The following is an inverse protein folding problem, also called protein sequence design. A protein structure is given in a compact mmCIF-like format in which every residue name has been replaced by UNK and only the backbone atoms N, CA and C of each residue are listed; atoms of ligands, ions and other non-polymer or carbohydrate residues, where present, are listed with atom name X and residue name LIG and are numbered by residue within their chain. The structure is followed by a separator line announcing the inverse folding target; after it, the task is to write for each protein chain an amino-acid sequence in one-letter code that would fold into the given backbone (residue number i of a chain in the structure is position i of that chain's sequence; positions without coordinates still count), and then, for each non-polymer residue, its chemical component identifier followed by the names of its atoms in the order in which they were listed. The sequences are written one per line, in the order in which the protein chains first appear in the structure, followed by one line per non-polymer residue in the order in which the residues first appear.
data_IF_192668592334
#
_entry.id   IF_192668592334
#
_cell.length_a   1.000
_cell.length_b   1.000
_cell.length_c   1.000
_cell.angle_alpha   90.00
_cell.angle_beta   90.00
_cell.angle_gamma   90.00
#
_symmetry.space_group_name_H-M   'P 1'
#
loop_
_entity.id
_entity.type
_entity.pdbx_description
1 polymer ?
#
# COMPACT_ATOMS: atom_id res chain seq x y z
N UNK A 1 7.62 21.84 14.82
CA UNK A 1 6.61 20.21 15.51
C UNK A 1 5.82 20.36 15.11
N UNK A 2 4.78 19.49 14.45
CA UNK A 2 3.50 19.85 14.02
C UNK A 2 2.86 18.26 14.66
N UNK A 3 1.72 18.47 15.07
CA UNK A 3 0.29 17.15 15.55
C UNK A 3 -0.29 17.56 14.04
N UNK A 4 -0.49 16.46 13.34
CA UNK A 4 -1.29 16.34 12.37
C UNK A 4 -2.02 15.13 12.27
N UNK A 5 -3.19 15.26 12.40
CA UNK A 5 -4.46 14.39 11.81
C UNK A 5 -4.85 13.52 10.35
N UNK A 6 -4.41 12.37 10.13
CA UNK A 6 -4.57 12.02 9.04
C UNK A 6 -5.55 11.37 8.47
N UNK A 7 -6.28 11.62 7.44
CA UNK A 7 -8.25 10.85 7.25
C UNK A 7 -7.53 10.27 5.65
N UNK A 8 -8.01 8.49 5.90
CA UNK A 8 -7.75 7.99 4.83
C UNK A 8 -8.66 7.35 4.38
N UNK A 9 -9.31 7.61 3.34
CA UNK A 9 -11.15 6.95 3.04
C UNK A 9 -10.81 6.56 1.05
N UNK A 10 -9.62 6.07 0.88
CA UNK A 10 -9.31 5.73 -0.71
C UNK A 10 -10.23 4.44 -1.32
N UNK A 11 -10.13 3.51 -0.38
CA UNK A 11 -10.65 2.07 -0.66
C UNK A 11 -12.03 1.71 -0.01
N UNK A 12 -11.81 0.96 1.32
CA UNK A 12 -12.64 0.06 1.90
C UNK A 12 -12.27 0.45 3.12
N UNK A 13 -11.75 1.09 3.84
CA UNK A 13 -10.71 1.32 5.37
C UNK A 13 -11.13 2.52 5.11
N UNK A 14 -12.19 3.48 6.51
CA UNK A 14 -12.52 4.42 7.30
C UNK A 14 -11.22 4.72 8.05
N UNK A 15 -9.71 5.22 7.82
CA UNK A 15 -9.05 5.44 8.89
C UNK A 15 -8.51 6.64 9.57
N UNK A 16 -8.36 6.94 10.86
CA UNK A 16 -7.63 8.00 11.30
C UNK A 16 -6.61 7.69 11.92
N UNK A 17 -5.16 8.56 11.57
CA UNK A 17 -4.11 8.59 12.13
C UNK A 17 -3.67 9.75 12.89
N UNK A 18 -2.80 9.73 13.96
CA UNK A 18 -2.86 10.84 14.49
C UNK A 18 -1.05 10.70 14.85
N UNK A 19 -0.38 11.85 14.37
CA UNK A 19 1.29 11.50 14.59
C UNK A 19 1.36 12.85 14.80
N UNK A 20 2.55 13.32 16.07
CA UNK A 20 3.62 13.90 16.45
C UNK A 20 5.11 14.33 15.46
N UNK A 21 5.28 14.85 14.87
CA UNK A 21 6.29 14.73 13.93
C UNK A 21 6.25 13.17 12.96
N UNK A 22 7.14 12.33 13.75
CA UNK A 22 7.15 10.88 13.22
C UNK A 22 6.99 10.04 14.42
N UNK A 23 6.24 10.52 15.32
CA UNK A 23 5.87 10.00 16.37
C UNK A 23 4.18 9.85 16.00
N UNK A 24 4.02 8.05 15.95
CA UNK A 24 2.97 8.09 15.84
C UNK A 24 2.08 7.62 17.57
N UNK A 25 1.25 8.39 17.72
CA UNK A 25 -0.14 8.75 19.02
C UNK A 25 -1.21 7.40 18.71
N UNK A 26 -1.97 7.70 17.31
CA UNK A 26 -3.06 6.68 17.41
C UNK A 26 -2.82 6.47 15.89
N UNK A 27 -3.65 5.34 15.42
CA UNK A 27 -4.22 4.80 14.13
C UNK A 27 -5.13 3.85 14.49
N UNK A 28 -6.57 4.66 14.17
CA UNK A 28 -8.16 3.66 14.03
C UNK A 28 -8.55 3.58 12.76
N UNK A 29 -8.76 2.34 12.70
CA UNK A 29 -9.11 1.61 11.31
C UNK A 29 -10.85 1.38 11.68
N UNK A 30 -11.71 1.29 10.43
CA UNK A 30 -12.72 0.58 10.58
C UNK A 30 -12.98 0.18 9.14
N UNK A 31 -13.08 -1.06 8.67
CA UNK A 31 -12.87 -1.06 7.93
C UNK A 31 -14.88 -2.02 7.36
N UNK A 32 -14.83 -1.79 5.87
CA UNK A 32 -16.01 -2.21 5.35
C UNK A 32 -16.32 -3.47 4.29
N UNK A 33 -14.94 -4.27 4.68
CA UNK A 33 -14.68 -5.23 3.67
C UNK A 33 -15.68 -6.14 4.15
N UNK A 34 -16.29 -6.38 4.87
CA UNK A 34 -17.02 -8.22 5.24
C UNK A 34 -18.66 -7.65 4.80
N UNK A 35 -18.50 -6.18 4.10
CA UNK A 35 -20.13 -5.58 3.40
C UNK A 35 -20.14 -6.00 2.39
N UNK A 36 -18.42 -6.27 1.52
CA UNK A 36 -17.95 -6.50 0.13
C UNK A 36 -17.78 -7.72 -0.19
N UNK A 37 -18.10 -8.79 0.98
CA UNK A 37 -17.17 -10.57 0.60
C UNK A 37 -18.39 -10.90 -0.06
N UNK A 38 -19.95 -10.41 0.29
CA UNK A 38 -20.82 -10.89 -0.83
C UNK A 38 -20.92 -11.03 -2.09
N UNK A 39 -20.15 -9.56 -2.83
CA UNK A 39 -20.29 -9.50 -3.82
C UNK A 39 -18.67 -9.77 -4.85
N UNK A 40 -17.37 -10.38 -3.84
CA UNK A 40 -16.13 -10.73 -3.89
C UNK A 40 -15.34 -9.88 -4.50
N UNK A 41 -15.70 -8.32 -4.32
CA UNK A 41 -14.39 -7.31 -4.67
C UNK A 41 -15.06 -5.83 -3.61
N UNK A 42 -14.66 -4.69 -3.70
CA UNK A 42 -15.24 -3.72 -3.13
C UNK A 42 -16.58 -3.36 -4.17
N UNK A 43 -17.28 -2.87 -3.91
CA UNK A 43 -18.56 -1.88 -4.63
C UNK A 43 -18.61 -0.65 -4.06
N UNK A 44 -17.67 0.32 -4.70
CA UNK A 44 -17.70 1.77 -4.55
C UNK A 44 -18.96 3.00 -3.63
N UNK A 45 -20.10 2.19 -4.40
CA UNK A 45 -21.33 3.12 -3.42
C UNK A 45 -21.32 2.46 -1.78
N UNK A 46 -20.99 1.26 -1.66
CA UNK A 46 -21.10 0.64 -0.26
C UNK A 46 -19.80 1.44 0.40
N UNK A 47 -18.43 1.39 0.24
CA UNK A 47 -17.69 1.72 0.49
C UNK A 47 -17.69 3.19 0.96
N UNK A 48 -18.45 4.01 -0.13
CA UNK A 48 -18.86 5.51 0.24
C UNK A 48 -19.67 5.68 1.39
N UNK A 49 -20.57 4.82 1.91
CA UNK A 49 -22.07 5.21 2.60
C UNK A 49 -21.13 4.74 3.82
N UNK A 50 -20.21 3.78 4.01
CA UNK A 50 -19.50 3.08 5.02
C UNK A 50 -18.42 4.16 5.91
N UNK A 51 -17.95 5.25 4.67
CA UNK A 51 -17.10 5.82 5.19
C UNK A 51 -17.97 7.17 6.24
N UNK A 52 -19.20 7.42 5.40
CA UNK A 52 -20.16 8.52 5.68
C UNK A 52 -20.52 8.11 7.36
N UNK A 53 -21.04 7.03 7.53
CA UNK A 53 -21.38 6.20 8.96
C UNK A 53 -20.36 6.24 10.10
N UNK A 54 -18.62 5.70 9.54
CA UNK A 54 -17.75 5.38 10.16
C UNK A 54 -17.26 6.67 10.72
N UNK A 55 -17.29 7.90 10.37
CA UNK A 55 -16.20 8.65 10.13
C UNK A 55 -15.88 9.37 11.43
N UNK A 56 -16.65 10.05 11.61
CA UNK A 56 -16.99 10.55 13.24
C UNK A 56 -16.68 10.07 14.27
N UNK A 57 -16.84 8.36 14.33
CA UNK A 57 -16.69 7.51 15.56
C UNK A 57 -15.13 7.67 15.32
N UNK A 58 -14.13 7.61 14.18
CA UNK A 58 -13.20 6.61 14.12
C UNK A 58 -12.49 7.84 14.13
N UNK A 59 -13.09 9.45 14.32
CA UNK A 59 -12.12 10.77 14.57
C UNK A 59 -12.38 10.65 16.44
N UNK A 60 -13.72 10.36 16.57
CA UNK A 60 -13.79 10.48 18.32
C UNK A 60 -12.46 9.44 18.96
N UNK A 61 -12.55 8.33 18.18
CA UNK A 61 -11.46 7.47 18.62
C UNK A 61 -9.76 7.47 18.92
N UNK A 62 -10.05 7.67 17.71
CA UNK A 62 -8.23 8.32 17.16
C UNK A 62 -8.17 9.60 18.53
N UNK A 63 -8.72 10.61 18.69
CA UNK A 63 -8.14 11.31 19.88
C UNK A 63 -8.41 10.99 21.12
N UNK A 64 -9.10 10.33 21.13
CA UNK A 64 -9.07 9.30 22.80
C UNK A 64 -8.13 8.76 22.51
N UNK A 65 -7.53 8.16 21.35
CA UNK A 65 -6.04 6.64 21.63
C UNK A 65 -5.28 7.91 22.17
N UNK A 66 -4.73 8.62 21.19
CA UNK A 66 -3.90 9.92 21.29
C UNK A 66 -3.80 10.83 22.47
N UNK A 67 -4.95 10.91 23.50
CA UNK A 67 -5.56 11.60 24.15
C UNK A 67 -4.76 13.00 24.00
N UNK A 68 -5.52 13.49 23.09
CA UNK A 68 -5.01 15.09 22.70
C UNK A 68 -6.73 15.49 22.22
N UNK A 69 -7.08 16.79 22.17
CA UNK A 69 -8.08 17.22 22.01
C UNK A 69 -8.04 18.02 20.60
N UNK A 70 -9.18 17.66 19.96
CA UNK A 70 -9.59 18.25 18.47
C UNK A 70 -8.38 19.45 18.06
N UNK A 71 -8.61 20.76 19.29
CA UNK A 71 -8.05 21.91 19.18
C UNK A 71 -6.61 21.57 19.20
N UNK A 72 -6.08 20.94 19.73
CA UNK A 72 -4.94 20.89 19.81
C UNK A 72 -3.86 20.04 18.61
N UNK A 73 -4.55 19.91 17.01
CA UNK A 73 -4.44 19.60 16.26
C UNK A 73 -4.10 20.55 15.47
N UNK A 74 -2.37 20.45 14.80
CA UNK A 74 -1.68 21.83 14.18
C UNK A 74 -2.48 21.83 12.66
N UNK A 75 -2.59 20.85 12.44
CA UNK A 75 -2.80 20.57 10.49
C UNK A 75 -3.89 19.27 10.28
N UNK A 76 -4.44 18.76 9.16
CA UNK A 76 -4.86 18.10 8.74
C UNK A 76 -4.92 17.44 7.23
N UNK A 77 -4.17 15.90 7.26
CA UNK A 77 -3.96 15.66 5.77
C UNK A 77 -5.03 14.47 5.41
N UNK A 78 -5.07 15.03 4.09
CA UNK A 78 -6.32 13.52 3.97
C UNK A 78 -5.66 12.98 2.15
N UNK A 79 -5.89 11.87 1.95
CA UNK A 79 -5.96 11.34 0.76
C UNK A 79 -6.68 11.67 0.15
N UNK A 80 -6.20 12.35 -1.06
CA UNK A 80 -6.97 13.09 -2.37
C UNK A 80 -6.82 12.40 -3.56
N UNK A 81 -5.90 11.31 -3.60
CA UNK A 81 -6.15 10.37 -4.69
C UNK A 81 -4.73 9.65 -4.65
N UNK A 82 -4.60 8.34 -5.51
CA UNK A 82 -5.73 7.96 -6.11
C UNK A 82 -6.72 6.89 -4.94
N UNK A 83 -7.82 6.28 -5.97
CA UNK A 83 -8.86 6.01 -5.36
C UNK A 83 -10.19 5.76 -5.67
N UNK A 84 -11.01 5.23 -5.11
CA UNK A 84 -12.64 5.35 -5.49
C UNK A 84 -13.15 6.62 -5.11
N UNK A 85 -13.74 7.17 -6.28
CA UNK A 85 -13.53 8.59 -6.57
C UNK A 85 -15.05 9.39 -5.33
N UNK A 86 -15.93 8.27 -5.15
CA UNK A 86 -16.97 8.56 -3.93
C UNK A 86 -16.18 8.24 -2.67
N UNK A 87 -15.25 7.28 -2.42
CA UNK A 87 -15.04 7.06 -1.15
C UNK A 87 -13.76 8.84 -0.70
N UNK A 88 -12.99 9.02 -1.90
CA UNK A 88 -12.39 10.10 -1.83
C UNK A 88 -12.89 11.05 -1.25
N UNK A 89 -13.95 11.48 -1.66
CA UNK A 89 -15.20 12.30 -2.06
C UNK A 89 -15.26 12.48 -0.08
N UNK A 90 -15.74 11.56 0.31
CA UNK A 90 -16.13 11.71 1.85
C UNK A 90 -15.77 12.37 2.56
N UNK A 91 -13.74 12.01 2.49
CA UNK A 91 -12.54 12.02 3.14
C UNK A 91 -12.17 13.38 3.06
N UNK A 92 -11.83 13.88 1.51
CA UNK A 92 -11.85 15.25 1.41
C UNK A 92 -13.04 16.24 2.14
N UNK A 93 -13.87 16.10 1.65
CA UNK A 93 -15.13 16.79 2.31
C UNK A 93 -15.39 17.08 3.70
N UNK A 94 -14.76 15.89 4.96
CA UNK A 94 -14.62 16.10 5.99
C UNK A 94 -13.63 16.97 6.70
N UNK A 95 -12.61 16.32 5.93
CA UNK A 95 -11.40 17.01 5.78
C UNK A 95 -11.17 18.65 6.08
N UNK A 96 -11.72 18.74 4.82
CA UNK A 96 -11.88 20.13 4.51
C UNK A 96 -12.56 21.22 5.54
N UNK A 97 -13.68 20.16 5.68
CA UNK A 97 -14.60 21.03 6.86
C UNK A 97 -14.31 20.99 8.15
N UNK A 98 -13.29 20.14 8.84
CA UNK A 98 -12.34 20.13 9.79
C UNK A 98 -11.50 21.17 9.84
N UNK A 99 -10.87 21.45 8.81
CA UNK A 99 -9.76 22.22 8.45
C UNK A 99 -10.23 23.72 8.51
N UNK A 100 -11.26 24.28 7.64
CA UNK A 100 -12.55 25.24 7.75
C UNK A 100 -12.85 25.47 9.17
N UNK A 101 -13.26 24.50 9.83
CA UNK A 101 -14.38 24.73 11.49
C UNK A 101 -12.96 24.87 12.46
N UNK A 102 -11.98 24.77 12.25
CA UNK A 102 -10.88 24.96 13.09
C UNK A 102 -9.39 25.61 12.54
N UNK A 103 -9.79 26.42 11.63
CA UNK A 103 -8.62 27.37 10.99
C UNK A 103 -7.04 26.69 11.24
N UNK A 104 -7.06 25.62 10.31
CA UNK A 104 -6.05 24.93 10.30
C UNK A 104 -5.46 24.63 8.92
N UNK A 105 -4.53 24.95 8.45
CA UNK A 105 -4.26 24.02 7.20
C UNK A 105 -4.35 22.72 7.31
N UNK A 106 -5.12 23.01 5.45
CA UNK A 106 -5.24 20.97 4.96
C UNK A 106 -4.16 20.76 3.48
N UNK A 107 -3.54 19.46 3.90
CA UNK A 107 -2.89 18.70 2.87
C UNK A 107 -3.35 17.83 2.28
N UNK A 108 -3.85 17.66 0.70
CA UNK A 108 -4.72 16.84 0.29
C UNK A 108 -3.34 16.11 0.10
N UNK A 109 -2.78 14.62 0.08
CA UNK A 109 -1.92 14.09 -0.08
C UNK A 109 -1.74 12.63 -1.06
N UNK A 110 -1.05 12.31 -1.92
CA UNK A 110 -1.13 10.91 -2.36
C UNK A 110 -1.21 9.88 -2.02
N UNK A 111 -2.14 9.00 -1.58
CA UNK A 111 -2.49 7.57 -1.57
C UNK A 111 -1.20 6.60 -1.67
N UNK A 112 -0.47 6.70 -3.12
CA UNK A 112 0.38 5.45 -2.91
C UNK A 112 2.25 6.05 -2.26
N UNK A 113 2.01 7.32 -2.12
CA UNK A 113 3.29 8.20 -1.15
C UNK A 113 3.03 7.79 0.35
N UNK A 114 1.86 7.92 0.35
CA UNK A 114 1.68 7.76 2.15
C UNK A 114 2.08 6.73 2.42
N UNK A 115 1.43 5.29 1.60
CA UNK A 115 2.18 3.94 2.14
C UNK A 115 3.67 3.48 1.93
N UNK A 116 4.42 4.74 1.24
CA UNK A 116 6.17 4.71 2.01
C UNK A 116 6.13 5.77 2.76
N UNK A 117 5.52 6.84 3.39
CA UNK A 117 5.81 7.27 4.46
C UNK A 117 5.56 6.83 5.76
N UNK A 118 5.19 5.61 6.04
CA UNK A 118 4.76 5.18 6.73
C UNK A 118 6.21 4.40 7.42
N UNK A 119 7.32 4.33 6.58
CA UNK A 119 8.68 3.96 6.75
C UNK A 119 9.35 5.01 8.01
N UNK A 120 8.65 5.82 7.50
CA UNK A 120 9.04 7.40 8.66
C UNK A 120 8.79 7.14 10.13
N UNK A 121 7.86 6.57 10.26
CA UNK A 121 7.01 6.48 11.82
C UNK A 121 7.69 5.65 12.70
N UNK A 122 7.79 6.52 14.13
CA UNK A 122 8.75 5.85 14.77
C UNK A 122 9.84 6.14 14.75
N UNK A 123 10.97 6.34 14.22
CA UNK A 123 12.23 6.20 13.32
C UNK A 123 12.55 7.56 13.39
N UNK A 124 14.32 7.55 14.47
CA UNK A 124 15.30 8.41 14.35
C UNK A 124 15.64 8.56 12.88
N UNK A 125 16.25 7.81 11.65
CA UNK A 125 16.66 7.41 10.89
C UNK A 125 16.46 8.99 10.05
N UNK A 126 17.47 9.17 9.34
CA UNK A 126 17.32 10.46 8.39
C UNK A 126 16.77 9.85 7.32
N UNK A 127 15.89 10.52 6.33
CA UNK A 127 15.37 10.03 4.98
C UNK A 127 16.40 10.52 4.28
N UNK A 128 16.75 9.10 3.22
CA UNK A 128 17.43 8.88 2.33
C UNK A 128 16.90 8.60 0.79
N UNK A 129 17.06 9.00 -0.22
CA UNK A 129 17.36 8.27 -1.28
C UNK A 129 16.86 7.00 -1.12
N UNK A 130 15.71 6.02 -1.72
CA UNK A 130 15.31 4.61 -1.80
C UNK A 130 14.77 4.17 -2.54
N UNK A 131 14.32 2.84 -3.31
CA UNK A 131 13.96 2.50 -4.46
C UNK A 131 12.81 1.77 -3.30
N UNK A 132 12.09 2.31 -3.47
CA UNK A 132 10.27 1.80 -3.11
C UNK A 132 9.11 0.47 -4.26
N UNK A 133 9.28 -0.66 -3.47
CA UNK A 133 8.41 -1.36 -3.97
C UNK A 133 7.14 -1.42 -3.10
N UNK A 134 6.46 -0.53 -4.05
CA UNK A 134 4.74 -0.40 -3.72
C UNK A 134 4.27 -1.29 -4.29
N UNK A 135 3.23 -2.24 -3.58
CA UNK A 135 3.02 -3.63 -3.97
C UNK A 135 1.49 -3.92 -2.71
N UNK A 136 0.14 -3.70 -3.58
CA UNK A 136 -1.12 -3.52 -3.10
C UNK A 136 -2.22 -3.89 -3.56
N UNK A 137 -3.42 -4.17 -3.23
CA UNK A 137 -4.23 -4.83 -4.21
C UNK A 137 -4.66 -4.28 -5.68
N UNK A 138 -4.54 -2.92 -5.57
CA UNK A 138 -4.59 -2.22 -7.05
C UNK A 138 -3.23 -1.95 -7.61
N UNK A 139 -2.10 -1.82 -7.52
CA UNK A 139 -1.03 -1.16 -7.73
C UNK A 139 0.72 -2.57 -7.42
N UNK A 140 1.12 -1.98 -7.98
CA UNK A 140 2.56 -2.68 -7.97
C UNK A 140 3.34 -2.12 -8.74
N UNK A 141 4.35 -1.42 -8.04
CA UNK A 141 5.40 -0.16 -8.98
C UNK A 141 6.66 -0.40 -8.30
N UNK A 142 7.65 -0.05 -9.13
CA UNK A 142 8.64 0.21 -7.97
C UNK A 142 9.00 1.85 -8.84
N UNK A 143 10.10 2.45 -7.39
CA UNK A 143 9.70 4.10 -7.71
C UNK A 143 11.16 3.80 -6.60
N UNK A 144 11.91 4.79 -7.66
CA UNK A 144 12.87 5.97 -7.35
C UNK A 144 12.31 7.06 -6.45
N UNK A 145 12.50 6.77 -5.52
CA UNK A 145 12.55 8.26 -4.24
C UNK A 145 13.75 8.69 -4.06
N UNK A 146 14.03 10.06 -4.62
CA UNK A 146 15.10 10.62 -4.06
C UNK A 146 14.79 11.93 -2.96
N UNK A 147 13.52 12.12 -3.01
CA UNK A 147 12.46 12.60 -1.66
C UNK A 147 11.34 12.30 -1.98
N UNK A 148 10.34 12.32 -0.85
CA UNK A 148 9.55 11.38 -0.71
C UNK A 148 7.87 12.73 -0.90
N UNK A 149 8.34 13.86 -0.45
CA UNK A 149 7.93 15.22 -0.64
C UNK A 149 7.73 15.82 -1.85
N UNK A 150 8.66 15.21 -2.88
CA UNK A 150 8.91 16.38 -3.91
C UNK A 150 9.84 15.30 -5.28
N UNK A 151 9.92 14.46 -5.00
CA UNK A 151 10.80 13.70 -5.81
C UNK A 151 10.68 12.51 -6.04
N UNK A 152 9.54 12.00 -6.73
CA UNK A 152 9.11 10.51 -6.95
C UNK A 152 9.45 10.24 -8.40
N UNK A 153 9.80 8.84 -8.80
CA UNK A 153 9.64 9.04 -10.17
C UNK A 153 9.37 7.19 -9.90
N UNK A 154 8.29 6.83 -11.16
CA UNK A 154 8.09 5.65 -11.36
C UNK A 154 9.39 4.88 -12.67
N UNK A 155 10.03 3.71 -11.88
CA UNK A 155 11.18 2.92 -13.08
C UNK A 155 10.05 1.83 -13.57
N UNK A 156 9.25 1.37 -12.67
CA UNK A 156 8.25 0.34 -13.56
C UNK A 156 7.00 -0.27 -13.02
N UNK A 157 5.98 -0.78 -13.63
CA UNK A 157 4.71 -1.12 -12.62
C UNK A 157 4.14 -2.18 -13.55
N UNK A 158 3.19 -2.60 -12.78
CA UNK A 158 2.57 -3.98 -13.71
C UNK A 158 2.28 -3.45 -14.38
N UNK A 159 1.80 -3.91 -15.99
CA UNK A 159 1.29 -3.90 -17.21
C UNK A 159 -0.47 -4.63 -17.48
N UNK A 160 -0.32 -5.28 -16.30
CA UNK A 160 -1.45 -5.96 -16.46
C UNK A 160 -2.36 -6.14 -14.73
N UNK A 161 -2.73 -7.24 -14.63
CA UNK A 161 -2.98 -7.43 -12.80
C UNK A 161 -2.10 -6.95 -11.67
N UNK A 162 -3.02 -6.44 -10.71
CA UNK A 162 -1.21 -5.94 -9.51
C UNK A 162 -1.32 -7.11 -8.76
N UNK A 163 -0.02 -7.20 -8.01
CA UNK A 163 0.46 -8.61 -7.72
C UNK A 163 -1.19 -9.36 -6.59
N UNK A 164 -1.20 -8.02 -5.82
CA UNK A 164 -2.78 -8.04 -4.77
C UNK A 164 -3.70 -8.72 -5.58
N UNK A 165 -4.11 -8.02 -6.52
CA UNK A 165 -5.49 -8.82 -7.16
C UNK A 165 -5.16 -10.12 -8.17
N UNK A 166 -3.89 -10.77 -8.48
CA UNK A 166 -3.65 -11.61 -8.49
C UNK A 166 -3.53 -12.82 -7.41
N UNK A 167 -2.90 -12.55 -6.16
CA UNK A 167 -3.34 -13.33 -5.32
C UNK A 167 -5.10 -13.63 -5.13
N UNK A 168 -5.73 -12.13 -5.09
CA UNK A 168 -7.52 -12.17 -5.00
C UNK A 168 -7.72 -13.40 -6.18
N UNK A 169 -7.51 -13.48 -7.34
CA UNK A 169 -7.90 -13.95 -8.18
C UNK A 169 -7.72 -15.43 -7.90
N UNK A 170 -6.35 -16.06 -8.31
CA UNK A 170 -6.00 -17.26 -7.54
C UNK A 170 -6.46 -17.25 -6.59
N UNK A 171 -6.62 -17.24 -5.05
CA UNK A 171 -7.73 -17.55 -3.65
C UNK A 171 -8.45 -17.87 -4.36
N UNK A 172 -9.66 -17.44 -5.38
CA UNK A 172 -10.70 -17.21 -6.02
C UNK A 172 -10.83 -18.73 -6.37
N UNK A 173 -10.22 -19.02 -7.58
CA UNK A 173 -10.20 -20.20 -8.30
C UNK A 173 -9.57 -21.38 -7.71
N UNK A 174 -8.76 -21.07 -6.35
CA UNK A 174 -8.46 -22.38 -5.45
C UNK A 174 -9.67 -23.09 -4.19
N UNK A 175 -10.57 -22.06 -4.19
CA UNK A 175 -11.63 -22.24 -3.62
C UNK A 175 -10.84 -21.34 -2.06
N UNK A 176 -10.51 -20.20 -1.55
CA UNK A 176 -9.93 -20.24 -0.83
C UNK A 176 -10.56 -18.81 0.08
N UNK A 177 -11.69 -18.01 -0.46
CA UNK A 177 -11.97 -17.61 0.17
C UNK A 177 -11.32 -15.39 -0.32
N UNK A 178 -12.13 -14.84 0.53
CA UNK A 178 -11.41 -13.23 0.15
C UNK A 178 -10.95 -12.59 1.92
N UNK A 179 -10.58 -11.91 1.86
CA UNK A 179 -8.96 -11.52 0.76
C UNK A 179 -8.06 -12.54 0.80
N UNK A 180 -7.62 -12.19 -0.53
CA UNK A 180 -6.82 -13.51 -0.98
C UNK A 180 -5.10 -13.83 -0.43
N UNK A 181 -4.88 -12.54 -0.18
CA UNK A 181 -3.27 -12.65 0.08
C UNK A 181 -3.13 -13.18 1.57
N UNK A 182 -3.98 -12.83 2.59
CA UNK A 182 -3.93 -13.84 3.68
C UNK A 182 -4.00 -14.97 3.63
N UNK A 183 -5.31 -15.34 3.14
CA UNK A 183 -5.87 -16.84 2.89
C UNK A 183 -4.58 -17.60 2.12
N UNK A 184 -3.75 -17.17 1.24
CA UNK A 184 -3.03 -17.85 0.19
C UNK A 184 -1.57 -18.11 1.26
N UNK A 185 -1.39 -16.72 1.78
CA UNK A 185 -0.36 -17.18 2.95
C UNK A 185 -0.34 -18.01 3.77
N UNK A 186 -1.88 -17.95 3.93
CA UNK A 186 -1.66 -19.19 5.36
C UNK A 186 -1.79 -20.39 5.09
N UNK A 187 -2.60 -20.92 3.73
CA UNK A 187 -2.23 -22.02 3.12
C UNK A 187 -0.88 -22.58 2.88
N UNK A 188 -0.50 -21.89 2.41
CA UNK A 188 1.09 -22.26 1.50
C UNK A 188 2.38 -22.03 2.64
N UNK A 189 2.16 -21.84 4.20
CA UNK A 189 2.61 -22.43 5.21
C UNK A 189 3.21 -23.76 5.17
N UNK A 190 1.72 -25.03 5.01
CA UNK A 190 1.73 -26.25 5.01
C UNK A 190 2.22 -26.65 3.78
N UNK A 191 3.07 -25.78 2.73
CA UNK A 191 3.12 -26.30 1.25
C UNK A 191 4.66 -26.21 0.98
N UNK A 192 5.10 -27.14 -0.32
CA UNK A 192 6.01 -26.71 -0.73
C UNK A 192 6.64 -25.81 -2.12
N UNK A 193 7.22 -24.93 -1.61
CA UNK A 193 7.20 -23.70 -2.46
C UNK A 193 7.96 -24.26 -4.08
N UNK A 194 8.68 -25.07 -4.15
CA UNK A 194 9.16 -25.83 -5.03
C UNK A 194 8.57 -27.13 -6.27
N UNK A 195 7.31 -27.26 -5.55
CA UNK A 195 6.63 -28.52 -5.90
C UNK A 195 6.15 -28.15 -7.53
N UNK A 196 5.63 -26.94 -7.90
CA UNK A 196 5.62 -26.38 -9.06
C UNK A 196 6.09 -24.92 -9.49
N UNK A 197 6.40 -25.35 -10.94
CA UNK A 197 7.57 -24.15 -11.62
C UNK A 197 6.62 -23.67 -11.99
N UNK A 198 5.84 -22.51 -11.42
CA UNK A 198 5.22 -21.36 -11.82
C UNK A 198 6.01 -20.66 -12.67
N UNK A 199 5.46 -19.72 -13.74
CA UNK A 199 5.83 -19.21 -14.76
C UNK A 199 6.19 -17.76 -14.11
N UNK A 200 7.46 -16.89 -14.32
CA UNK A 200 7.90 -15.68 -13.72
C UNK A 200 7.15 -14.85 -15.10
N UNK A 201 6.34 -13.82 -14.16
CA UNK A 201 5.91 -12.90 -15.63
C UNK A 201 7.60 -11.98 -16.23
N UNK A 202 7.62 -11.54 -17.27
CA UNK A 202 8.23 -10.45 -17.75
C UNK A 202 9.93 -10.62 -17.35
N UNK A 203 10.33 -11.77 -16.81
CA UNK A 203 11.37 -12.46 -16.71
C UNK A 203 12.30 -13.42 -17.61
N UNK A 204 12.56 -13.27 -18.82
CA UNK A 204 12.98 -13.81 -20.10
C UNK A 204 13.39 -12.45 -20.62
N UNK A 205 15.02 -12.79 -21.47
CA UNK A 205 15.93 -11.96 -21.16
C UNK A 205 15.38 -10.95 -22.32
N UNK A 206 14.29 -11.07 -23.45
CA UNK A 206 13.86 -10.22 -23.98
C UNK A 206 13.05 -9.22 -23.41
N UNK A 207 12.41 -10.00 -22.33
CA UNK A 207 11.46 -8.69 -21.62
C UNK A 207 12.06 -8.22 -20.76
N UNK A 208 12.57 -8.46 -20.34
CA UNK A 208 14.59 -7.47 -19.18
C UNK A 208 15.27 -6.83 -20.16
N UNK A 209 14.66 -6.29 -21.39
CA UNK A 209 15.01 -5.33 -22.29
C UNK A 209 14.01 -4.16 -22.42
N UNK A 210 12.89 -4.42 -22.39
CA UNK A 210 12.06 -4.04 -22.72
C UNK A 210 11.05 -3.28 -21.23
N UNK A 211 10.72 -4.16 -20.34
CA UNK A 211 10.32 -4.76 -19.58
C UNK A 211 11.22 -4.69 -18.14
N UNK A 212 12.35 -3.90 -17.94
CA UNK A 212 13.32 -4.00 -16.88
C UNK A 212 12.66 -4.13 -15.32
N UNK A 213 11.77 -3.52 -15.12
CA UNK A 213 11.61 -3.05 -14.19
C UNK A 213 9.98 -3.38 -13.94
N UNK A 214 9.18 -3.54 -15.20
CA UNK A 214 7.42 -3.62 -15.15
C UNK A 214 7.51 -4.94 -14.54
N UNK A 215 6.35 -5.13 -14.38
CA UNK A 215 5.55 -6.50 -13.71
C UNK A 215 4.14 -6.88 -14.90
N UNK A 216 3.74 -8.50 -14.49
CA UNK A 216 3.13 -9.05 -14.91
C UNK A 216 2.11 -9.79 -14.62
N UNK A 217 1.25 -10.29 -14.05
CA UNK A 217 0.94 -11.50 -13.01
C UNK A 217 -0.48 -12.21 -13.68
N UNK A 218 -1.05 -11.64 -15.04
CA UNK A 218 -2.23 -12.46 -15.67
C UNK A 218 -2.05 -13.63 -15.84
N UNK A 219 -0.35 -13.76 -16.74
CA UNK A 219 0.02 -15.26 -17.03
C UNK A 219 -0.01 -15.68 -16.14
N UNK A 220 0.71 -15.89 -14.76
CA UNK A 220 0.67 -16.64 -13.97
C UNK A 220 -0.46 -17.69 -13.21
N UNK A 221 -1.51 -16.22 -13.36
CA UNK A 221 -3.12 -16.91 -12.84
C UNK A 221 -3.71 -17.94 -13.59
N UNK A 222 -3.46 -17.78 -15.30
CA UNK A 222 -3.87 -18.81 -15.63
C UNK A 222 -3.13 -19.70 -16.31
N UNK A 223 -1.90 -20.18 -15.69
CA UNK A 223 -0.76 -21.28 -15.33
C UNK A 223 -1.49 -21.63 -14.21
N UNK A 224 -2.12 -21.30 -12.80
CA UNK A 224 -2.82 -22.03 -11.89
C UNK A 224 -3.80 -22.73 -12.42
N UNK A 225 -4.17 -21.72 -13.41
CA UNK A 225 -6.09 -22.35 -13.32
C UNK A 225 -5.34 -23.91 -14.48
N UNK A 226 -4.68 -23.89 -15.31
CA UNK A 226 -4.23 -25.09 -15.97
C UNK A 226 -3.83 -25.92 -15.33
N UNK A 227 -3.08 -25.87 -14.38
CA UNK A 227 -2.02 -26.78 -13.50
C UNK A 227 -3.01 -27.17 -12.97
N UNK A 228 -4.54 -27.07 -11.99
CA UNK A 228 -5.13 -26.74 -11.55
C UNK A 228 -6.17 -28.31 -12.18
N UNK A 229 -6.67 -27.83 -13.25
CA UNK A 229 -7.72 -28.79 -14.51
C UNK A 229 -7.09 -30.23 -14.91
N UNK A 230 -5.72 -30.05 -14.99
CA UNK A 230 -4.46 -31.01 -15.08
C UNK A 230 -4.11 -32.24 -14.07
N UNK A 231 -4.60 -31.43 -13.11
CA UNK A 231 -3.84 -32.12 -11.71
C UNK A 231 -4.69 -32.18 -10.98
N UNK A 232 -6.36 -33.39 -10.86
CA UNK A 232 -7.56 -33.42 -10.09
C UNK A 232 -7.39 -33.64 -8.72
N UNK A 233 -5.84 -34.45 -8.00
CA UNK A 233 -5.56 -34.60 -6.88
C UNK A 233 -3.99 -33.64 -6.47
N UNK A 234 -4.67 -32.39 -6.83
CA UNK A 234 -3.44 -31.55 -6.46
C UNK A 234 -3.63 -31.35 -4.79
N UNK A 235 -2.05 -30.71 -4.16
CA UNK A 235 -2.28 -30.36 -2.35
C UNK A 235 -2.75 -28.33 -2.50
N UNK A 236 -3.70 -28.35 -2.04
CA UNK A 236 -3.91 -26.62 -2.17
C UNK A 236 -2.84 -25.82 -1.41
N UNK A 237 -1.89 -26.54 -0.53
CA UNK A 237 -1.01 -25.97 0.21
C UNK A 237 0.48 -26.08 -0.67
N UNK A 238 0.47 -26.71 -1.62
CA UNK A 238 1.51 -26.76 -2.07
C UNK A 238 2.04 -25.47 -3.41
N UNK A 239 0.15 -25.75 -4.08
CA UNK A 239 -0.26 -24.98 -5.33
C UNK A 239 0.05 -23.18 -4.59
N UNK A 240 -0.39 -23.01 -3.56
CA UNK A 240 -0.38 -21.79 -3.00
C UNK A 240 0.81 -21.77 -2.50
N UNK A 241 1.51 -22.30 -1.69
CA UNK A 241 3.48 -21.86 -1.90
C UNK A 241 3.99 -21.69 -3.16
N UNK A 242 3.90 -22.68 -4.29
CA UNK A 242 4.49 -22.29 -5.46
C UNK A 242 4.00 -21.18 -6.32
N UNK A 243 2.82 -21.08 -5.99
CA UNK A 243 2.42 -19.28 -6.72
C UNK A 243 3.05 -18.29 -5.75
N UNK A 244 2.68 -18.29 -4.25
CA UNK A 244 2.92 -17.33 -3.81
C UNK A 244 4.59 -16.93 -4.20
N UNK A 245 5.44 -17.84 -4.14
CA UNK A 245 7.24 -18.01 -4.22
C UNK A 245 7.43 -17.37 -6.03
N UNK A 246 6.40 -17.90 -6.77
CA UNK A 246 6.44 -17.04 -8.39
C UNK A 246 6.55 -15.24 -8.30
N UNK A 247 5.21 -15.10 -7.24
CA UNK A 247 5.06 -13.68 -7.39
C UNK A 247 6.44 -12.99 -6.49
N UNK A 248 6.18 -13.22 -5.58
CA UNK A 248 7.83 -12.46 -4.46
C UNK A 248 8.73 -12.79 -5.03
N UNK A 249 9.13 -14.19 -5.86
CA UNK A 249 10.64 -13.99 -6.69
C UNK A 249 10.63 -12.90 -7.78
N UNK A 250 9.80 -12.88 -7.85
CA UNK A 250 9.69 -11.74 -9.62
C UNK A 250 9.97 -10.07 -9.06
N UNK A 251 8.61 -10.04 -7.66
CA UNK A 251 9.19 -9.00 -7.20
C UNK A 251 10.51 -8.35 -6.47
N UNK A 252 10.68 -9.01 -6.18
CA UNK A 252 12.06 -9.01 -5.48
C UNK A 252 13.60 -8.69 -6.66
N UNK A 253 13.27 -9.36 -7.49
CA UNK A 253 14.76 -9.94 -8.60
C UNK A 253 14.72 -8.39 -9.32
N UNK A 254 13.25 -7.92 -9.25
CA UNK A 254 13.45 -6.72 -10.15
C UNK A 254 13.88 -5.26 -9.08
N UNK A 255 13.16 -5.65 -8.03
CA UNK A 255 13.40 -4.54 -7.20
C UNK A 255 14.67 -4.00 -6.92
N UNK A 256 15.68 -5.43 -6.32
CA UNK A 256 16.99 -5.21 -6.14
C UNK A 256 17.98 -5.28 -7.17
N UNK A 257 17.56 -5.64 -8.86
CA UNK A 257 18.10 -4.82 -10.10
C UNK A 257 18.04 -3.63 -9.82
N UNK A 258 17.04 -2.49 -9.63
CA UNK A 258 16.72 -1.41 -9.51
C UNK A 258 17.67 -0.68 -8.50
N UNK A 259 17.53 -1.44 -7.20
CA UNK A 259 18.94 -0.82 -6.30
C UNK A 259 19.84 -0.82 -6.87
N UNK A 260 20.82 -2.19 -7.23
CA UNK A 260 21.63 -1.66 -8.17
C UNK A 260 22.32 -0.90 -9.10
N UNK A 261 21.59 -1.19 -9.80
CA UNK A 261 21.27 -0.28 -11.57
C UNK A 261 21.56 1.14 -11.09
N UNK A 262 20.74 1.83 -10.05
CA UNK A 262 20.41 3.24 -9.68
C UNK A 262 21.43 3.58 -8.18
N UNK A 263 22.21 2.54 -8.18
CA UNK A 263 23.35 2.92 -6.81
C UNK A 263 22.64 2.62 -5.36
N UNK A 264 21.33 3.17 -5.61
CA UNK A 264 20.77 3.39 -4.09
C UNK A 264 20.30 1.54 -3.28
N UNK A 265 21.03 1.94 -1.85
CA UNK A 265 21.46 0.64 -1.20
C UNK A 265 20.37 0.52 -0.16
N UNK A 266 19.28 1.36 -0.54
CA UNK A 266 18.13 1.35 0.53
C UNK A 266 16.75 1.05 0.13
N UNK A 267 15.61 -0.49 0.22
CA UNK A 267 14.63 -0.51 -0.37
C UNK A 267 13.94 -0.63 0.61
N UNK A 268 12.71 0.30 0.57
CA UNK A 268 11.47 0.13 0.88
C UNK A 268 10.51 -0.52 0.72
N UNK A 269 9.62 -1.56 1.51
CA UNK A 269 8.78 -2.40 0.81
C UNK A 269 7.27 -1.92 1.33
N UNK A 270 6.21 -1.03 0.65
CA UNK A 270 5.08 -0.60 1.29
C UNK A 270 3.95 -1.57 0.48
N UNK A 271 2.46 -1.09 1.04
CA UNK A 271 1.35 -1.47 0.35
C UNK A 271 0.96 -2.58 1.18
N UNK A 272 -0.31 -3.20 0.79
CA UNK A 272 -1.04 -4.55 1.69
C UNK A 272 -0.06 -5.37 1.72
N UNK A 273 0.63 -6.06 0.22
CA UNK A 273 1.52 -6.99 0.19
C UNK A 273 2.45 -7.11 1.21
N UNK A 274 3.13 -6.13 1.49
CA UNK A 274 4.33 -5.95 2.01
C UNK A 274 4.06 -6.64 3.60
N UNK A 275 3.00 -7.14 4.12
CA UNK A 275 2.34 -7.78 5.44
C UNK A 275 2.59 -9.48 4.84
N UNK A 276 2.88 -9.57 3.08
CA UNK A 276 2.74 -11.33 3.36
C UNK A 276 4.44 -11.79 3.63
N UNK A 277 4.19 -13.19 4.34
CA UNK A 277 5.11 -13.51 5.18
C UNK A 277 6.85 -13.97 4.23
N UNK A 278 6.22 -14.60 3.15
CA UNK A 278 7.02 -14.85 2.45
C UNK A 278 7.68 -14.16 1.50
N UNK A 279 7.55 -12.86 1.33
CA UNK A 279 8.00 -11.70 0.69
C UNK A 279 8.56 -10.87 1.84
N UNK A 280 8.67 -10.97 3.24
CA UNK A 280 9.28 -11.09 4.24
C UNK A 280 10.24 -11.22 4.20
N UNK A 281 10.06 -12.58 4.37
CA UNK A 281 11.40 -13.46 4.58
C UNK A 281 12.21 -13.25 3.82
N UNK A 282 12.02 -13.40 2.44
CA UNK A 282 12.83 -13.25 0.82
C UNK A 282 13.50 -12.25 1.11
N UNK A 283 13.02 -10.84 1.30
CA UNK A 283 13.43 -9.78 1.27
C UNK A 283 14.49 -9.58 2.51
N UNK A 284 14.71 -10.15 3.17
CA UNK A 284 15.37 -10.01 4.28
C UNK A 284 16.80 -11.08 3.82
N UNK A 285 16.46 -11.92 3.45
CA UNK A 285 17.88 -12.84 3.13
C UNK A 285 18.64 -12.33 2.02
N UNK A 286 17.36 -11.49 1.05
CA UNK A 286 17.96 -11.20 -0.59
C UNK A 286 18.79 -10.20 0.04
N UNK A 287 18.50 -9.14 0.52
CA UNK A 287 18.89 -7.83 0.65
C UNK A 287 20.09 -8.20 1.51
N UNK A 288 20.09 -8.86 2.55
CA UNK A 288 21.71 -8.77 3.19
C UNK A 288 22.74 -9.45 2.65
N UNK A 289 22.45 -10.36 1.77
CA UNK A 289 23.04 -11.11 0.49
C UNK A 289 23.60 -9.79 -0.59
N UNK A 290 22.63 -8.83 -0.93
CA UNK A 290 23.30 -7.66 -1.11
C UNK A 290 23.60 -6.44 -0.82
N UNK A 291 23.83 -6.68 0.30
CA UNK A 291 24.16 -5.68 1.12
C UNK A 291 23.46 -3.99 0.90
N UNK A 292 22.00 -4.77 0.99
CA UNK A 292 20.86 -3.50 0.52
C UNK A 292 20.63 -3.57 1.95
N UNK A 293 19.98 -1.99 2.32
CA UNK A 293 19.05 -1.60 3.82
C UNK A 293 17.82 -2.02 3.35
N UNK A 294 16.83 -2.83 3.84
CA UNK A 294 15.75 -3.36 3.87
C UNK A 294 14.98 -2.46 5.29
N UNK A 295 13.95 -2.17 4.60
CA UNK A 295 12.93 -1.43 5.83
C UNK A 295 11.38 -1.78 4.75
N UNK A 296 10.39 -2.31 5.89
CA UNK A 296 9.56 -3.03 6.33
C UNK A 296 8.15 -2.72 7.05
N UNK A 297 7.77 -1.69 6.84
CA UNK A 297 6.35 -1.41 7.98
C UNK A 297 6.00 -2.68 8.78
N UNK A 298 5.61 -2.35 10.20
CA UNK A 298 4.77 -3.35 10.88
C UNK A 298 3.95 -3.81 10.10
N UNK A 299 3.25 -5.11 9.88
CA UNK A 299 2.07 -5.54 9.43
C UNK A 299 1.07 -4.98 9.37
N UNK A 300 0.89 -4.49 10.47
CA UNK A 300 -0.58 -3.70 10.94
C UNK A 300 -0.64 -2.14 10.41
N UNK A 301 0.39 -1.67 9.85
CA UNK A 301 1.00 -0.46 8.97
C UNK A 301 0.74 -0.47 7.68
N UNK A 302 1.03 -1.84 7.06
CA UNK A 302 1.06 -1.94 5.92
C UNK A 302 -0.33 -1.40 4.59
N UNK A 303 -1.54 -2.30 5.39
CA UNK A 303 -2.45 -2.02 4.84
C UNK A 303 -2.86 -0.48 4.60
N UNK A 304 -3.91 -0.32 4.09
CA UNK A 304 -5.05 1.21 4.31
C UNK A 304 -4.87 1.98 5.84
N UNK A 305 -4.12 2.69 5.97
CA UNK A 305 -4.44 3.40 7.63
C UNK A 305 -4.48 4.95 7.23
N UNK A 306 -4.60 5.59 8.42
CA UNK A 306 -4.78 6.96 8.71
C UNK A 306 -3.51 7.30 9.14
N UNK A 307 -2.60 7.19 9.70
CA UNK A 307 -0.73 7.19 10.12
C UNK A 307 -0.41 7.26 9.14
N UNK A 308 -0.44 6.77 7.61
CA UNK A 308 0.48 6.76 6.86
C UNK A 308 -0.39 8.33 5.85
N UNK A 309 -1.22 8.78 5.94
CA UNK A 309 -1.99 10.13 5.51
C UNK A 309 -1.22 11.12 6.17
N UNK A 310 -1.68 10.81 8.06
CA UNK A 310 -0.69 11.68 8.99
C UNK A 310 1.14 11.86 8.71
N UNK A 311 1.61 10.69 8.06
CA UNK A 311 3.05 10.77 8.07
C UNK A 311 3.06 11.57 6.84
N UNK A 312 2.84 11.57 5.83
CA UNK A 312 2.94 12.22 4.85
C UNK A 312 2.53 13.73 4.78
N UNK A 313 1.29 13.89 5.09
CA UNK A 313 1.31 15.52 5.70
C UNK A 313 2.38 15.88 6.88
N UNK A 314 2.80 15.75 7.93
CA UNK A 314 4.06 15.91 8.59
C UNK A 314 5.05 15.89 8.04
N UNK A 315 5.66 15.07 7.06
CA UNK A 315 7.01 15.29 6.18
C UNK A 315 6.07 16.44 4.80
N UNK A 316 5.61 16.94 4.63
CA UNK A 316 4.99 17.85 4.05
C UNK A 316 5.91 19.49 4.83
N UNK A 317 4.86 19.18 5.75
CA UNK A 317 4.76 20.53 6.96
C UNK A 317 6.77 20.43 6.73
N UNK A 318 7.18 19.58 7.55
CA UNK A 318 8.33 19.71 7.80
C UNK A 318 9.65 20.30 6.31
N UNK A 319 8.51 19.75 5.24
CA UNK A 319 9.88 20.12 3.92
C UNK A 319 9.01 21.72 3.51
N UNK A 320 8.43 22.16 4.01
CA UNK A 320 8.02 23.70 4.13
C UNK A 320 6.83 23.37 2.68
N UNK A 321 6.46 22.77 2.47
CA UNK A 321 5.65 23.13 1.34
C UNK A 321 3.84 23.47 1.75
N UNK A 322 2.86 24.16 0.84
CA UNK A 322 2.19 25.31 0.93
C UNK A 322 0.81 23.72 1.18
N UNK A 323 0.04 24.27 2.43
CA UNK A 323 -0.90 23.93 2.81
C UNK A 323 -1.97 23.96 1.18
N UNK A 324 -2.64 22.61 1.03
CA UNK A 324 -3.84 22.64 -0.08
C UNK A 324 -4.74 23.69 0.09
N UNK A 325 -5.17 24.26 -0.77
CA UNK A 325 -6.61 24.90 -0.97
C UNK A 325 -7.37 24.62 -0.73
N UNK A 326 -8.56 25.31 0.28
CA UNK A 326 -9.89 24.36 0.52
C UNK A 326 -10.23 24.13 -0.53
N UNK A 327 -11.45 22.97 -0.45
CA UNK A 327 -12.16 22.40 -1.92
C UNK A 327 -10.93 21.56 -2.74
N UNK A 328 -9.94 21.12 -2.35
CA UNK A 328 -9.24 20.27 -3.54
C UNK A 328 -9.87 19.81 -3.48
N UNK A 329 -9.88 18.91 -5.01
CA UNK A 329 -10.46 18.10 -5.94
C UNK A 329 -10.04 16.85 -5.78
N UNK A 330 -10.55 15.72 -5.28
CA UNK A 330 -10.08 14.37 -5.41
C UNK A 330 -10.18 13.34 -6.89
N UNK A 331 -9.17 12.97 -7.03
CA UNK A 331 -8.35 12.50 -8.37
C UNK A 331 -8.05 10.84 -8.08
N UNK A 332 -9.15 10.22 -8.63
CA UNK A 332 -9.38 8.62 -8.93
C UNK A 332 -8.34 8.48 -9.54
N UNK A 333 -7.16 9.04 -10.72
CA UNK A 333 -6.56 8.27 -11.05
C UNK A 333 -4.85 9.12 -10.91
N UNK A 334 -4.69 9.60 -9.91
CA UNK A 334 -3.78 10.36 -9.46
C UNK A 334 -2.39 9.93 -9.62
N UNK A 335 -1.76 10.21 -10.46
CA UNK A 335 -0.01 10.49 -10.82
C UNK A 335 0.45 10.33 -8.87
N UNK A 336 1.55 9.10 -8.89
CA UNK A 336 1.98 8.82 -7.67
C UNK A 336 3.29 10.00 -7.80
N UNK A 337 4.11 10.61 -9.01
CA UNK A 337 4.66 12.17 -8.95
C UNK A 337 3.59 13.48 -8.41
N UNK A 338 2.78 13.39 -8.43
CA UNK A 338 1.86 14.18 -7.33
C UNK A 338 1.69 14.03 -5.98
N UNK A 339 2.72 14.07 -5.48
CA UNK A 339 2.53 13.98 -3.86
C UNK A 339 1.81 14.75 -3.15
N UNK A 340 1.30 15.61 -3.49
CA UNK A 340 0.64 16.89 -2.33
C UNK A 340 -0.47 18.10 -3.78
N UNK A 341 -1.57 17.96 -3.04
CA UNK A 341 -2.43 18.45 -3.79
C UNK A 341 -2.75 19.81 -3.50
#
# INVERSE_FOLDING_TARGET
MALVLGIETSCDETAVGIVDNRKLLANVISSSVDQHARFGGVVPEVASRAHLEAMQQVIKQALKEAKVSIKDIDAIAVTAGPGLIGALLVGVSSASALALALDKPLYGVNHLSAHIAVDMLNSDKKLRPAIALLVSGGHSSILQVNNLAKDVKVKGATIDDAAGEAFDKVARIMGLGFPGGPVIDSEAKNGNADEIIFPRGLSQNLDMQKHRYDFSFSGLKTAVLRYLEQTPNYKKADVAASFQEAVVDVLLTKSLAACQESGIDNLVIAGGVAANSRLRQLAVTRCEAAKIELSIPPANLCTDNGAMVAALGSLAISEGLEPSRLGISADSAAEISRVIF
#
